data_IF_731319125190
#
_entry.id   IF_731319125190
#
_cell.length_a   1.000
_cell.length_b   1.000
_cell.length_c   1.000
_cell.angle_alpha   90.00
_cell.angle_beta   90.00
_cell.angle_gamma   90.00
#
_symmetry.space_group_name_H-M   'P 1'
#
loop_
_entity.id
_entity.type
_entity.pdbx_description
1 polymer ?
#
# COMPACT_ATOMS: atom_id res chain seq x y z
N UNK A 1 -15.23 -39.00 -22.50
CA UNK A 1 -15.07 -37.69 -23.63
C UNK A 1 -14.68 -36.65 -22.97
N UNK A 2 -15.75 -36.67 -21.33
CA UNK A 2 -15.41 -35.57 -20.62
C UNK A 2 -13.97 -34.90 -19.49
N UNK A 3 -13.14 -35.91 -19.51
CA UNK A 3 -11.56 -36.51 -19.10
C UNK A 3 -10.97 -35.65 -20.23
N UNK A 4 -11.32 -36.05 -21.07
CA UNK A 4 -10.47 -35.85 -22.68
C UNK A 4 -10.70 -34.02 -23.09
N UNK A 5 -11.57 -34.02 -22.60
CA UNK A 5 -12.03 -32.11 -22.99
C UNK A 5 -11.21 -31.21 -21.68
N UNK A 6 -11.28 -31.99 -20.41
CA UNK A 6 -10.90 -31.45 -19.10
C UNK A 6 -9.18 -31.04 -19.26
N UNK A 7 -8.61 -32.03 -19.82
CA UNK A 7 -7.19 -32.06 -20.13
C UNK A 7 -6.95 -32.16 -21.24
N UNK A 8 -7.75 -31.99 -22.31
CA UNK A 8 -6.95 -31.04 -23.79
C UNK A 8 -6.54 -32.08 -24.56
N UNK A 9 -6.94 -33.50 -24.05
CA UNK A 9 -6.41 -34.68 -25.16
C UNK A 9 -7.19 -35.04 -26.41
N UNK A 10 -6.77 -34.11 -27.16
CA UNK A 10 -7.76 -33.61 -28.57
C UNK A 10 -7.40 -34.78 -29.36
N UNK A 11 -6.56 -35.39 -29.71
CA UNK A 11 -6.49 -37.20 -30.25
C UNK A 11 -7.74 -37.62 -29.71
N UNK A 12 -7.39 -38.04 -28.52
CA UNK A 12 -8.69 -38.91 -28.01
C UNK A 12 -9.88 -38.11 -28.02
N UNK A 13 -10.57 -36.98 -28.06
CA UNK A 13 -11.36 -36.65 -28.02
C UNK A 13 -11.86 -36.65 -29.48
N UNK A 14 -10.57 -36.68 -31.05
CA UNK A 14 -11.12 -36.72 -32.49
C UNK A 14 -11.66 -38.13 -32.54
N UNK A 15 -11.40 -39.48 -31.87
CA UNK A 15 -11.60 -40.44 -32.35
C UNK A 15 -13.21 -40.49 -31.71
N UNK A 16 -13.30 -40.44 -30.34
CA UNK A 16 -14.15 -40.28 -29.72
C UNK A 16 -15.49 -39.81 -30.48
N UNK A 17 -15.24 -39.15 -31.09
CA UNK A 17 -16.52 -38.04 -31.31
C UNK A 17 -16.53 -38.46 -32.77
N UNK A 18 -15.27 -39.15 -33.72
CA UNK A 18 -15.48 -40.08 -35.21
C UNK A 18 -16.77 -41.20 -34.97
N UNK A 19 -16.51 -41.65 -33.87
CA UNK A 19 -17.21 -43.30 -33.34
C UNK A 19 -18.53 -42.71 -32.84
N UNK A 20 -18.79 -42.38 -32.23
CA UNK A 20 -20.05 -41.56 -31.61
C UNK A 20 -20.18 -39.90 -31.40
N UNK A 21 -20.83 -39.22 -31.94
CA UNK A 21 -21.07 -37.87 -32.39
C UNK A 21 -21.96 -37.65 -31.05
N UNK A 22 -22.76 -38.40 -30.50
CA UNK A 22 -23.50 -38.28 -29.68
C UNK A 22 -22.93 -37.66 -28.26
N UNK A 23 -21.96 -38.37 -28.15
CA UNK A 23 -20.75 -37.59 -26.85
C UNK A 23 -20.47 -36.35 -26.85
N UNK A 24 -20.55 -35.49 -27.85
CA UNK A 24 -20.45 -34.50 -28.10
C UNK A 24 -21.59 -33.38 -27.01
N UNK A 25 -22.77 -34.13 -26.89
CA UNK A 25 -23.47 -33.32 -26.62
C UNK A 25 -23.90 -33.42 -24.84
N UNK A 26 -22.86 -34.56 -24.16
CA UNK A 26 -22.95 -34.80 -22.77
C UNK A 26 -22.90 -34.03 -21.77
N UNK A 27 -23.53 -33.94 -20.58
CA UNK A 27 -23.76 -32.47 -19.75
C UNK A 27 -22.77 -34.09 -18.46
N UNK A 28 -22.11 -32.87 -18.02
CA UNK A 28 -21.86 -33.53 -16.49
C UNK A 28 -22.96 -33.75 -15.55
N UNK A 29 -22.89 -34.48 -14.99
CA UNK A 29 -24.37 -35.07 -14.06
C UNK A 29 -24.09 -34.28 -12.72
N UNK A 30 -22.25 -34.09 -12.28
CA UNK A 30 -22.37 -33.44 -10.77
C UNK A 30 -22.59 -32.36 -11.08
N UNK A 31 -22.31 -31.17 -12.10
CA UNK A 31 -21.88 -29.70 -11.67
C UNK A 31 -22.78 -29.02 -12.92
N UNK A 32 -23.72 -29.59 -14.02
CA UNK A 32 -24.17 -29.70 -14.81
C UNK A 32 -23.58 -28.86 -16.77
N UNK A 33 -22.04 -29.14 -16.64
CA UNK A 33 -21.48 -28.04 -17.17
C UNK A 33 -21.27 -28.76 -18.76
N UNK A 34 -21.61 -28.58 -19.86
CA UNK A 34 -21.49 -29.06 -20.66
C UNK A 34 -19.88 -29.21 -21.42
N UNK A 35 -19.50 -29.66 -22.33
CA UNK A 35 -18.52 -30.12 -23.04
C UNK A 35 -17.69 -28.25 -23.09
N UNK A 36 -18.45 -27.50 -23.73
CA UNK A 36 -17.67 -26.28 -24.49
C UNK A 36 -17.18 -26.03 -22.63
N UNK A 37 -17.72 -25.75 -21.87
CA UNK A 37 -17.78 -24.98 -20.66
C UNK A 37 -16.39 -25.31 -19.81
N UNK A 38 -16.41 -26.42 -19.97
CA UNK A 38 -15.20 -27.53 -19.58
C UNK A 38 -14.10 -26.92 -20.59
N UNK A 39 -14.12 -26.96 -21.20
CA UNK A 39 -12.85 -26.41 -22.54
C UNK A 39 -12.68 -25.20 -21.98
N UNK A 40 -14.04 -24.16 -22.02
CA UNK A 40 -13.47 -22.70 -21.78
C UNK A 40 -13.23 -22.39 -20.36
N UNK A 41 -13.37 -22.79 -19.42
CA UNK A 41 -12.63 -23.53 -17.93
C UNK A 41 -11.29 -23.59 -17.95
N UNK A 42 -10.11 -24.45 -18.91
CA UNK A 42 -9.24 -24.73 -19.12
C UNK A 42 -8.45 -23.95 -20.33
N UNK A 43 -9.23 -23.20 -20.87
CA UNK A 43 -8.75 -22.10 -21.76
C UNK A 43 -8.67 -23.49 -23.17
N UNK A 44 -8.80 -24.84 -22.98
CA UNK A 44 -8.28 -25.57 -24.51
C UNK A 44 -9.10 -24.94 -25.77
N UNK A 45 -8.64 -24.15 -26.46
CA UNK A 45 -9.24 -23.48 -27.60
C UNK A 45 -9.45 -24.45 -28.67
N UNK A 46 -8.57 -25.36 -28.94
CA UNK A 46 -8.58 -26.55 -29.71
C UNK A 46 -9.53 -27.48 -29.64
N UNK A 47 -9.56 -27.92 -27.87
CA UNK A 47 -10.48 -29.04 -27.82
C UNK A 47 -12.07 -28.54 -28.46
N UNK A 48 -12.23 -26.97 -28.08
CA UNK A 48 -13.73 -26.21 -28.65
C UNK A 48 -13.96 -26.41 -30.34
N UNK A 49 -12.88 -26.48 -30.49
CA UNK A 49 -12.91 -26.11 -32.29
C UNK A 49 -13.11 -27.39 -32.68
N UNK A 50 -12.85 -28.49 -32.31
CA UNK A 50 -12.87 -29.86 -32.73
C UNK A 50 -14.60 -30.04 -32.16
N UNK A 51 -14.35 -29.93 -31.03
CA UNK A 51 -16.02 -29.85 -30.37
C UNK A 51 -17.11 -29.36 -31.77
N UNK A 52 -17.04 -28.36 -32.19
CA UNK A 52 -17.81 -27.80 -32.26
C UNK A 52 -18.17 -27.84 -34.16
N UNK A 53 -16.84 -29.01 -34.64
CA UNK A 53 -16.86 -29.04 -36.03
C UNK A 53 -17.33 -30.31 -36.21
N UNK A 54 -17.33 -31.05 -34.83
CA UNK A 54 -18.28 -32.44 -35.25
C UNK A 54 -19.85 -32.33 -34.75
N UNK A 55 -19.72 -31.41 -33.69
CA UNK A 55 -20.92 -31.04 -33.17
C UNK A 55 -21.75 -29.63 -33.05
N UNK A 56 -21.69 -28.91 -33.97
CA UNK A 56 -22.13 -27.46 -34.40
C UNK A 56 -23.17 -27.08 -33.00
N UNK A 57 -23.99 -27.88 -32.68
CA UNK A 57 -25.20 -27.66 -31.97
C UNK A 57 -24.97 -28.10 -30.33
N UNK A 58 -23.62 -28.17 -30.04
CA UNK A 58 -22.97 -28.52 -28.72
C UNK A 58 -23.31 -27.24 -27.60
N UNK A 59 -23.69 -27.93 -26.29
CA UNK A 59 -24.61 -26.91 -25.46
C UNK A 59 -23.19 -26.35 -24.84
N UNK A 60 -23.98 -24.98 -24.85
CA UNK A 60 -23.03 -23.86 -24.93
C UNK A 60 -22.74 -22.81 -23.40
N UNK A 61 -23.66 -23.73 -22.56
CA UNK A 61 -24.91 -23.34 -21.11
C UNK A 61 -25.15 -23.77 -20.59
N UNK A 62 -25.17 -24.11 -19.28
CA UNK A 62 -25.60 -24.91 -18.18
C UNK A 62 -27.50 -24.06 -18.33
N UNK A 63 -28.09 -24.52 -17.45
CA UNK A 63 -29.83 -24.51 -17.30
C UNK A 63 -29.56 -23.28 -16.82
N UNK A 64 -28.68 -22.84 -15.86
CA UNK A 64 -28.88 -21.16 -15.47
C UNK A 64 -28.15 -19.89 -16.52
N UNK A 65 -28.18 -20.42 -17.59
CA UNK A 65 -27.63 -19.43 -18.53
C UNK A 65 -26.16 -18.94 -18.45
N UNK A 66 -25.53 -19.68 -17.54
CA UNK A 66 -23.98 -19.57 -17.53
C UNK A 66 -23.39 -19.68 -18.70
N UNK A 67 -22.98 -19.42 -19.81
CA UNK A 67 -22.54 -19.66 -20.89
C UNK A 67 -20.78 -19.49 -20.83
N UNK A 68 -19.91 -20.61 -22.02
CA UNK A 68 -18.63 -20.89 -22.10
C UNK A 68 -18.14 -19.53 -21.91
N UNK A 69 -18.28 -18.37 -22.65
CA UNK A 69 -17.84 -16.93 -22.31
C UNK A 69 -17.74 -16.56 -21.20
N UNK A 70 -18.81 -16.78 -20.49
CA UNK A 70 -18.67 -16.31 -18.55
C UNK A 70 -17.42 -16.93 -17.96
N UNK A 71 -17.38 -17.89 -18.04
CA UNK A 71 -16.91 -18.94 -17.50
C UNK A 71 -14.96 -18.93 -18.54
N UNK A 72 -15.05 -18.48 -19.49
CA UNK A 72 -13.46 -18.38 -19.71
C UNK A 72 -13.19 -17.14 -19.24
N UNK A 73 -13.89 -16.08 -19.11
CA UNK A 73 -13.77 -14.46 -18.38
C UNK A 73 -13.70 -14.90 -16.95
N UNK A 74 -14.19 -15.27 -16.10
CA UNK A 74 -13.97 -15.58 -14.91
C UNK A 74 -12.82 -16.84 -14.37
N UNK A 75 -12.17 -17.60 -15.47
CA UNK A 75 -11.10 -18.27 -15.92
C UNK A 75 -10.00 -17.38 -15.71
N UNK A 76 -10.12 -16.37 -16.74
CA UNK A 76 -9.23 -15.21 -17.09
C UNK A 76 -8.65 -16.14 -18.25
N UNK A 77 -9.06 -16.94 -19.13
CA UNK A 77 -8.22 -17.45 -20.14
C UNK A 77 -8.73 -16.67 -21.43
N UNK A 78 -7.57 -16.14 -21.94
CA UNK A 78 -7.79 -15.15 -22.91
C UNK A 78 -8.07 -15.53 -24.34
N UNK A 79 -7.20 -16.31 -24.63
CA UNK A 79 -7.45 -17.37 -25.71
C UNK A 79 -8.06 -17.83 -26.40
N UNK A 80 -9.57 -17.92 -25.45
CA UNK A 80 -10.66 -18.86 -25.32
C UNK A 80 -11.51 -17.37 -25.54
N UNK A 81 -11.51 -16.32 -25.22
CA UNK A 81 -12.21 -15.61 -25.10
C UNK A 81 -12.15 -14.79 -26.58
N UNK A 82 -11.04 -14.06 -26.91
CA UNK A 82 -10.60 -14.34 -28.39
C UNK A 82 -11.50 -15.05 -29.10
N UNK A 83 -11.46 -16.24 -29.09
CA UNK A 83 -11.52 -17.38 -29.81
C UNK A 83 -13.35 -17.71 -29.85
N UNK A 84 -13.96 -17.08 -28.82
CA UNK A 84 -15.52 -17.20 -28.99
C UNK A 84 -16.02 -16.07 -29.87
N UNK A 85 -15.09 -15.17 -29.59
CA UNK A 85 -14.98 -13.77 -30.28
C UNK A 85 -14.95 -13.65 -31.79
N UNK A 86 -13.73 -13.98 -32.12
CA UNK A 86 -13.31 -14.25 -33.83
C UNK A 86 -14.46 -15.58 -34.35
N UNK A 87 -15.07 -16.15 -33.40
CA UNK A 87 -16.12 -17.23 -34.04
C UNK A 87 -17.56 -17.26 -34.53
N UNK A 88 -18.33 -16.30 -35.60
CA UNK A 88 -19.69 -16.01 -35.90
C UNK A 88 -20.24 -16.54 -35.05
N UNK A 89 -20.62 -17.70 -34.87
CA UNK A 89 -21.46 -18.88 -34.29
C UNK A 89 -21.71 -18.40 -32.76
N UNK A 90 -20.77 -17.88 -32.35
CA UNK A 90 -20.98 -17.67 -30.56
C UNK A 90 -20.34 -16.05 -30.29
N UNK A 91 -20.72 -15.55 -31.87
CA UNK A 91 -20.73 -13.76 -31.07
C UNK A 91 -21.99 -13.57 -30.26
N UNK A 92 -22.89 -14.56 -30.45
CA UNK A 92 -24.40 -14.28 -30.01
C UNK A 92 -24.26 -14.46 -28.22
N UNK A 93 -23.23 -14.86 -27.99
CA UNK A 93 -22.56 -15.48 -26.34
C UNK A 93 -22.47 -13.97 -25.52
N UNK A 94 -22.08 -12.88 -26.43
CA UNK A 94 -21.61 -11.82 -25.63
C UNK A 94 -22.64 -11.16 -24.92
N UNK A 95 -24.00 -11.30 -25.55
CA UNK A 95 -24.84 -10.56 -25.16
C UNK A 95 -25.84 -11.26 -24.42
N UNK A 96 -24.94 -12.69 -24.44
CA UNK A 96 -26.26 -13.52 -23.27
C UNK A 96 -26.06 -13.04 -21.85
N UNK A 97 -26.94 -13.11 -20.61
CA UNK A 97 -27.31 -13.03 -19.29
C UNK A 97 -27.14 -14.08 -18.62
N UNK A 98 -25.94 -14.50 -17.63
CA UNK A 98 -26.24 -15.14 -16.39
C UNK A 98 -27.27 -15.41 -15.68
N UNK A 99 -27.80 -16.67 -14.76
CA UNK A 99 -29.15 -16.54 -14.09
C UNK A 99 -28.67 -15.02 -13.70
N UNK A 100 -27.35 -14.25 -12.91
CA UNK A 100 -27.47 -13.57 -12.03
C UNK A 100 -28.08 -11.87 -12.71
N UNK A 101 -28.43 -11.86 -14.04
CA UNK A 101 -28.89 -11.21 -15.20
C UNK A 101 -27.42 -10.55 -15.60
N UNK A 102 -26.25 -10.73 -15.42
CA UNK A 102 -24.85 -10.09 -15.42
C UNK A 102 -24.40 -10.86 -16.68
N UNK A 103 -23.84 -10.12 -17.87
CA UNK A 103 -23.15 -10.53 -18.97
C UNK A 103 -21.62 -10.74 -18.84
N UNK A 104 -21.02 -11.28 -20.46
CA UNK A 104 -19.57 -11.86 -19.98
C UNK A 104 -18.73 -9.77 -19.75
N UNK A 105 -19.30 -9.38 -19.88
CA UNK A 105 -18.30 -7.84 -19.81
C UNK A 105 -18.72 -7.69 -18.35
N UNK A 106 -19.71 -7.71 -17.48
CA UNK A 106 -19.87 -7.76 -15.96
C UNK A 106 -18.89 -8.00 -15.60
N UNK A 107 -18.59 -9.41 -15.60
CA UNK A 107 -17.70 -10.45 -14.69
C UNK A 107 -16.14 -10.26 -14.94
N UNK A 108 -15.75 -8.97 -16.46
CA UNK A 108 -14.43 -8.64 -17.07
C UNK A 108 -14.05 -7.84 -15.87
N UNK A 109 -15.30 -6.69 -15.55
CA UNK A 109 -15.14 -5.60 -14.32
C UNK A 109 -14.60 -6.08 -13.25
N UNK A 110 -15.60 -6.93 -12.83
CA UNK A 110 -15.65 -7.32 -11.56
C UNK A 110 -14.21 -8.22 -11.32
N UNK A 111 -13.64 -8.63 -12.11
CA UNK A 111 -12.34 -9.24 -11.95
C UNK A 111 -10.91 -8.51 -12.44
N UNK A 112 -11.56 -7.21 -12.67
CA UNK A 112 -10.13 -6.20 -13.10
C UNK A 112 -9.44 -6.21 -14.41
N UNK A 113 -9.83 -7.29 -15.15
CA UNK A 113 -8.62 -7.71 -16.36
C UNK A 113 -8.82 -6.71 -17.73
N UNK A 114 -8.17 -5.82 -17.90
CA UNK A 114 -7.95 -4.74 -18.78
C UNK A 114 -8.35 -5.13 -20.47
N UNK A 115 -7.10 -6.05 -20.28
CA UNK A 115 -7.49 -7.43 -21.86
C UNK A 115 -9.01 -7.73 -21.68
N UNK A 116 -9.44 -8.81 -21.56
CA UNK A 116 -10.77 -8.70 -21.73
C UNK A 116 -11.38 -7.95 -22.01
N UNK A 117 -11.46 -7.06 -20.72
CA UNK A 117 -12.54 -6.15 -20.87
C UNK A 117 -12.24 -5.36 -22.69
N UNK A 118 -10.94 -4.72 -22.96
CA UNK A 118 -10.76 -4.57 -24.02
C UNK A 118 -11.17 -5.10 -25.37
N UNK A 119 -10.86 -6.22 -25.16
CA UNK A 119 -11.04 -7.78 -26.42
C UNK A 119 -12.41 -7.39 -26.57
N UNK A 120 -13.47 -7.29 -25.55
CA UNK A 120 -15.19 -7.69 -25.04
C UNK A 120 -15.66 -6.18 -25.85
N UNK A 121 -15.02 -5.07 -25.69
CA UNK A 121 -15.65 -3.79 -26.25
C UNK A 121 -15.61 -3.79 -27.41
N UNK A 122 -14.12 -4.05 -28.45
CA UNK A 122 -14.13 -4.28 -29.49
C UNK A 122 -15.22 -4.66 -30.47
N UNK A 123 -15.89 -5.78 -29.83
CA UNK A 123 -16.93 -6.08 -30.59
C UNK A 123 -18.30 -5.90 -30.95
N UNK A 124 -18.49 -4.40 -30.66
CA UNK A 124 -19.89 -3.79 -30.63
C UNK A 124 -20.76 -4.24 -29.48
N UNK A 125 -20.28 -4.71 -28.06
CA UNK A 125 -20.92 -5.09 -26.97
C UNK A 125 -22.40 -4.30 -27.19
N UNK A 126 -23.29 -4.78 -27.05
CA UNK A 126 -24.48 -3.89 -26.32
C UNK A 126 -24.32 -3.42 -24.96
N UNK A 127 -23.92 -2.54 -25.03
CA UNK A 127 -23.58 -1.91 -23.11
C UNK A 127 -24.93 -1.43 -22.47
N UNK A 128 -25.83 -1.65 -23.26
CA UNK A 128 -27.35 -1.14 -22.79
C UNK A 128 -27.56 -2.02 -21.75
N UNK A 129 -27.23 -3.36 -22.46
CA UNK A 129 -28.23 -4.38 -21.26
C UNK A 129 -27.23 -4.38 -19.94
N UNK A 130 -28.32 -4.44 -18.95
CA UNK A 130 -28.18 -4.08 -17.37
C UNK A 130 -27.79 -5.38 -16.83
N UNK A 131 -27.52 -5.36 -15.36
CA UNK A 131 -27.49 -6.43 -14.85
C UNK A 131 -28.97 -6.86 -14.16
N UNK A 132 -28.66 -7.64 -13.43
CA UNK A 132 -30.39 -7.91 -12.62
C UNK A 132 -30.61 -6.99 -11.13
N UNK A 133 -29.80 -5.75 -10.90
CA UNK A 133 -29.69 -4.93 -10.41
C UNK A 133 -30.27 -3.78 -11.09
N UNK A 134 -30.12 -3.67 -12.06
CA UNK A 134 -30.73 -2.69 -13.44
C UNK A 134 -29.30 -1.70 -13.85
N UNK A 135 -28.40 -2.17 -13.24
CA UNK A 135 -27.01 -1.59 -13.31
C UNK A 135 -26.39 -1.61 -14.72
N UNK A 136 -25.73 -0.69 -15.20
CA UNK A 136 -25.01 -1.55 -16.21
C UNK A 136 -23.73 -1.69 -16.05
N UNK A 137 -22.76 -2.56 -17.33
CA UNK A 137 -21.68 -3.18 -16.59
C UNK A 137 -20.46 -2.48 -16.08
N UNK A 138 -20.14 -0.78 -16.13
CA UNK A 138 -19.21 -0.35 -15.09
C UNK A 138 -19.53 -0.05 -13.67
N UNK A 139 -20.74 -0.09 -13.15
CA UNK A 139 -21.06 -0.43 -11.98
C UNK A 139 -20.28 -1.06 -11.39
N UNK A 140 -20.16 -2.32 -12.04
CA UNK A 140 -18.86 -3.58 -11.48
C UNK A 140 -18.01 -2.62 -11.03
N UNK A 141 -16.94 -1.99 -11.30
CA UNK A 141 -15.91 -1.47 -10.41
C UNK A 141 -15.94 -1.11 -9.12
N UNK A 142 -17.57 -0.74 -8.32
CA UNK A 142 -17.97 -0.71 -7.42
C UNK A 142 -17.28 -1.53 -6.50
N UNK A 143 -17.77 -2.80 -6.91
CA UNK A 143 -17.59 -4.25 -6.51
C UNK A 143 -15.99 -4.25 -6.48
N UNK A 144 -14.85 -3.81 -7.09
CA UNK A 144 -13.53 -3.75 -7.01
C UNK A 144 -12.89 -2.96 -6.58
N UNK A 145 -13.40 -2.35 -5.26
CA UNK A 145 -12.80 -1.19 -5.25
C UNK A 145 -11.44 -0.95 -4.18
N UNK A 146 -11.83 -2.41 -3.54
CA UNK A 146 -10.40 -3.23 -3.25
C UNK A 146 -9.19 -3.17 -3.93
N UNK A 147 -9.32 -2.76 -4.95
CA UNK A 147 -8.25 -3.45 -5.92
C UNK A 147 -8.42 -1.62 -6.63
N UNK A 148 -8.77 -0.52 -6.50
CA UNK A 148 -8.34 1.01 -6.87
C UNK A 148 -7.05 1.15 -6.58
N UNK A 149 -6.45 0.85 -6.15
CA UNK A 149 -4.74 1.20 -5.87
C UNK A 149 -3.87 0.64 -7.24
N UNK A 150 -4.78 -0.14 -7.81
CA UNK A 150 -4.34 -0.91 -8.90
C UNK A 150 -3.90 -0.28 -10.23
N UNK A 151 -2.87 -0.69 -11.20
CA UNK A 151 -2.71 0.07 -12.35
C UNK A 151 -4.31 -0.68 -13.28
N UNK A 152 -4.73 -1.27 -13.27
CA UNK A 152 -5.43 -2.63 -14.27
C UNK A 152 -7.18 -1.70 -13.68
N UNK A 153 -7.19 -1.56 -12.35
CA UNK A 153 -8.80 -0.70 -12.11
C UNK A 153 -8.65 0.65 -13.05
N UNK A 154 -7.58 1.44 -12.92
CA UNK A 154 -7.83 2.60 -13.74
C UNK A 154 -7.97 2.54 -14.87
N UNK A 155 -7.13 1.63 -15.73
CA UNK A 155 -7.31 1.48 -16.92
C UNK A 155 -8.61 0.67 -17.67
N UNK A 156 -9.45 0.10 -16.90
CA UNK A 156 -10.46 -0.87 -17.04
C UNK A 156 -11.58 0.57 -16.60
N UNK A 157 -11.44 1.48 -15.53
CA UNK A 157 -12.57 2.47 -15.55
C UNK A 157 -12.24 3.49 -16.78
N UNK A 158 -10.78 3.98 -17.06
CA UNK A 158 -11.13 4.66 -18.55
C UNK A 158 -11.57 3.75 -20.16
N UNK A 159 -11.13 2.93 -20.01
CA UNK A 159 -11.75 1.98 -20.90
C UNK A 159 -13.21 1.85 -20.98
N UNK A 160 -14.19 1.64 -19.36
CA UNK A 160 -15.22 1.99 -20.12
C UNK A 160 -15.90 3.36 -19.83
N UNK A 161 -15.30 4.29 -19.46
CA UNK A 161 -15.33 5.66 -20.10
C UNK A 161 -15.30 6.17 -21.88
N UNK A 162 -14.85 5.24 -22.09
CA UNK A 162 -14.38 5.60 -22.96
C UNK A 162 -15.80 4.95 -24.06
N UNK A 163 -15.87 3.84 -23.69
CA UNK A 163 -16.70 2.81 -24.33
C UNK A 163 -18.81 3.30 -24.55
N UNK A 164 -19.27 4.08 -23.23
CA UNK A 164 -20.13 4.41 -22.63
C UNK A 164 -20.18 6.00 -22.07
N UNK A 165 -20.03 6.96 -23.30
CA UNK A 165 -20.06 8.17 -22.95
C UNK A 165 -21.41 8.93 -22.02
N UNK A 166 -22.52 8.45 -22.44
CA UNK A 166 -23.73 8.82 -21.36
C UNK A 166 -23.52 8.54 -19.74
N UNK A 167 -22.68 7.49 -19.61
CA UNK A 167 -22.54 6.78 -17.98
C UNK A 167 -21.17 7.69 -17.78
N UNK A 168 -20.38 8.03 -18.38
CA UNK A 168 -18.91 8.56 -17.79
C UNK A 168 -19.10 9.32 -17.00
N UNK A 169 -19.75 10.22 -16.39
CA UNK A 169 -20.26 10.86 -14.86
C UNK A 169 -20.24 9.81 -14.11
N UNK A 170 -21.22 8.98 -14.17
CA UNK A 170 -21.27 7.77 -13.18
C UNK A 170 -19.97 7.34 -12.30
N UNK A 171 -19.13 6.90 -13.63
CA UNK A 171 -17.72 6.36 -13.49
C UNK A 171 -16.68 7.17 -13.22
N UNK A 172 -17.00 8.70 -13.26
CA UNK A 172 -15.99 9.61 -12.89
C UNK A 172 -16.48 9.41 -10.99
N UNK A 173 -17.98 9.86 -10.93
CA UNK A 173 -18.24 10.05 -9.74
C UNK A 173 -17.41 8.72 -8.39
N UNK A 174 -17.73 7.25 -9.43
CA UNK A 174 -17.39 6.56 -8.23
C UNK A 174 -15.46 6.28 -8.27
N UNK A 175 -14.97 6.92 -9.09
CA UNK A 175 -13.02 7.12 -9.15
C UNK A 175 -13.51 8.36 -8.15
N UNK A 176 -13.89 9.10 -8.10
CA UNK A 176 -14.05 10.10 -7.25
C UNK A 176 -14.01 9.65 -5.64
N UNK A 177 -15.12 8.96 -5.32
CA UNK A 177 -15.61 7.86 -4.63
C UNK A 177 -14.29 6.84 -3.89
N UNK A 178 -13.53 6.31 -4.76
CA UNK A 178 -12.54 5.61 -4.30
C UNK A 178 -11.19 6.39 -4.16
N UNK A 179 -11.02 7.42 -4.48
CA UNK A 179 -9.60 8.21 -4.42
C UNK A 179 -9.92 8.41 -2.79
N UNK A 180 -11.42 9.64 -2.66
CA UNK A 180 -11.72 9.94 -1.90
C UNK A 180 -11.62 8.34 -0.48
N UNK A 181 -11.95 8.00 -0.65
CA UNK A 181 -11.69 6.34 0.18
C UNK A 181 -10.52 6.30 0.42
N UNK A 182 -9.45 6.28 -0.61
CA UNK A 182 -7.97 5.82 -0.13
C UNK A 182 -7.28 6.89 0.47
N UNK A 183 -7.79 8.08 -0.02
CA UNK A 183 -7.48 9.36 0.75
C UNK A 183 -7.60 9.12 2.51
N UNK A 184 -8.85 8.89 2.48
CA UNK A 184 -9.09 8.21 3.73
C UNK A 184 -8.71 7.55 4.52
N UNK A 185 -8.72 6.27 4.03
CA UNK A 185 -7.49 5.38 4.75
C UNK A 185 -6.12 5.45 4.64
N UNK A 186 -5.00 6.56 3.54
CA UNK A 186 -4.23 6.83 4.02
C UNK A 186 -4.01 7.95 5.30
N UNK A 187 -5.02 8.51 5.13
CA UNK A 187 -4.92 9.60 6.39
C UNK A 187 -5.00 8.83 7.96
N UNK A 188 -5.94 7.71 7.91
CA UNK A 188 -6.15 6.67 9.15
C UNK A 188 -4.46 5.98 9.12
N UNK A 189 -4.14 5.47 8.08
CA UNK A 189 -2.84 5.01 8.19
C UNK A 189 -1.56 5.94 8.69
N UNK A 190 -1.63 7.09 8.46
CA UNK A 190 -0.82 8.15 8.74
C UNK A 190 -1.24 9.10 9.74
N UNK A 191 -2.16 8.86 10.72
CA UNK A 191 -2.78 9.24 12.00
C UNK A 191 -2.10 7.87 12.81
N UNK A 192 -2.02 6.57 12.52
CA UNK A 192 -1.84 5.73 13.42
C UNK A 192 0.03 5.78 13.39
N UNK A 193 0.32 5.88 12.48
CA UNK A 193 2.01 5.84 12.47
C UNK A 193 2.42 7.37 13.05
N UNK A 194 1.35 8.09 13.06
CA UNK A 194 2.08 9.54 13.82
C UNK A 194 1.86 9.08 15.72
N UNK A 195 0.84 8.45 15.80
CA UNK A 195 0.25 8.24 17.21
C UNK A 195 1.25 7.87 17.33
N UNK A 196 1.72 6.73 16.89
CA UNK A 196 3.03 5.81 17.70
C UNK A 196 4.10 6.52 17.70
N UNK A 197 4.41 7.52 16.50
CA UNK A 197 5.43 8.17 16.80
C UNK A 197 5.95 9.30 17.66
N UNK A 198 4.66 9.93 18.04
CA UNK A 198 4.39 10.96 19.20
C UNK A 198 4.44 10.27 20.29
N UNK A 199 4.12 9.20 20.71
CA UNK A 199 4.24 8.30 22.03
C UNK A 199 5.40 7.96 22.21
N UNK A 200 6.33 7.52 21.08
CA UNK A 200 7.52 7.00 21.78
C UNK A 200 8.56 8.42 21.35
N UNK A 201 8.18 9.48 20.90
CA UNK A 201 9.24 10.76 21.32
C UNK A 201 8.65 11.26 22.36
N UNK A 202 7.82 10.98 23.40
CA UNK A 202 7.32 11.86 24.51
C UNK A 202 8.28 10.75 25.08
N UNK A 203 8.10 9.34 25.20
CA UNK A 203 8.95 9.16 26.16
C UNK A 203 10.41 8.93 26.07
N UNK A 204 10.94 9.65 25.08
CA UNK A 204 12.62 9.66 24.56
C UNK A 204 12.58 10.67 25.31
N UNK A 205 11.82 11.86 25.03
CA UNK A 205 12.04 13.43 25.48
C UNK A 205 11.58 13.62 27.09
N UNK A 206 11.02 12.44 27.87
CA UNK A 206 10.88 12.68 29.50
C UNK A 206 12.02 11.67 30.10
N UNK A 207 12.69 10.63 29.33
CA UNK A 207 13.86 10.04 29.91
C UNK A 207 15.25 10.96 29.22
N UNK A 208 14.85 12.03 28.74
CA UNK A 208 16.03 12.78 28.41
C UNK A 208 16.33 13.76 29.78
N UNK A 209 14.75 14.40 29.59
CA UNK A 209 14.74 14.99 31.11
C UNK A 209 15.08 14.24 32.40
N UNK A 210 14.72 13.27 32.54
CA UNK A 210 15.14 12.53 34.03
C UNK A 210 16.86 12.41 33.76
N UNK A 211 17.29 12.02 32.88
CA UNK A 211 18.61 12.16 32.88
C UNK A 211 19.44 13.26 33.00
N UNK A 212 19.07 14.34 32.41
CA UNK A 212 19.61 15.88 32.53
C UNK A 212 19.04 16.03 33.96
N UNK A 213 18.49 15.82 34.59
CA UNK A 213 18.13 16.62 35.78
C UNK A 213 18.52 15.33 37.13
N UNK A 214 18.95 14.58 36.82
CA UNK A 214 19.83 13.70 37.63
C UNK A 214 21.15 13.74 37.53
N UNK A 215 21.54 14.56 36.40
CA UNK A 215 22.88 14.90 36.21
C UNK A 215 23.06 16.27 37.04
N UNK A 216 22.13 17.20 37.25
CA UNK A 216 22.11 18.67 37.80
C UNK A 216 22.35 18.49 39.22
N UNK A 217 22.22 17.37 39.70
CA UNK A 217 22.44 17.10 41.26
C UNK A 217 22.76 15.95 41.73
N UNK A 218 23.72 15.41 40.82
CA UNK A 218 25.24 14.57 41.31
C UNK A 218 26.08 15.33 40.66
N UNK A 219 26.64 16.11 40.88
CA UNK A 219 27.65 16.95 40.35
C UNK A 219 28.77 16.63 39.96
N UNK A 220 29.26 16.50 39.45
CA UNK A 220 31.13 16.05 39.09
C UNK A 220 32.04 17.03 39.57
N UNK A 221 32.06 16.25 41.31
CA UNK A 221 33.11 16.91 41.96
C UNK A 221 32.68 17.22 43.23
N UNK A 222 31.23 16.28 43.85
CA UNK A 222 30.74 16.52 44.28
C UNK A 222 30.62 18.33 45.63
N UNK A 223 30.15 18.28 46.81
CA UNK A 223 30.30 19.28 47.33
C UNK A 223 30.48 19.53 48.65
N UNK A 224 31.28 20.88 48.73
CA UNK A 224 32.40 21.43 49.67
C UNK A 224 31.60 21.06 51.12
N UNK A 225 32.11 20.37 52.18
CA UNK A 225 31.63 20.26 53.58
C UNK A 225 32.47 21.34 54.28
N UNK A 226 33.53 22.44 54.23
CA UNK A 226 33.85 23.56 54.91
C UNK A 226 32.82 24.65 55.38
N UNK A 227 33.39 24.52 56.54
CA UNK A 227 32.56 25.67 57.60
C UNK A 227 32.59 27.14 56.96
N UNK A 228 30.88 27.30 56.00
CA UNK A 228 30.64 28.44 55.52
C UNK A 228 30.75 28.26 54.01
N UNK A 229 30.88 27.38 53.73
CA UNK A 229 30.85 27.18 52.27
C UNK A 229 30.59 25.76 51.83
N UNK A 230 29.33 25.09 53.13
CA UNK A 230 28.82 23.84 53.18
C UNK A 230 27.50 23.69 51.64
N UNK A 231 27.84 22.72 51.35
CA UNK A 231 26.98 22.85 49.90
C UNK A 231 26.94 23.18 48.58
N UNK A 232 28.07 23.89 48.59
CA UNK A 232 28.27 24.23 47.21
C UNK A 232 29.43 23.87 46.74
N UNK A 233 29.04 23.94 44.82
CA UNK A 233 29.90 22.90 44.00
C UNK A 233 31.38 22.93 43.97
N UNK A 234 32.26 22.29 44.34
CA UNK A 234 33.58 22.29 44.50
C UNK A 234 34.56 22.76 43.42
N UNK A 235 33.73 22.24 42.07
CA UNK A 235 34.11 23.12 40.56
C UNK A 235 33.49 23.88 40.29
N UNK A 236 32.93 24.90 40.83
CA UNK A 236 31.89 26.39 40.60
C UNK A 236 32.89 27.35 39.92
N UNK A 237 33.92 27.49 40.19
CA UNK A 237 35.10 28.23 39.47
C UNK A 237 35.37 27.92 38.36
N UNK A 238 35.46 26.53 37.70
CA UNK A 238 35.53 26.10 36.35
C UNK A 238 34.28 26.47 35.27
N UNK A 239 35.69 27.40 34.42
CA UNK A 239 34.36 27.49 33.11
C UNK A 239 33.57 26.01 32.43
N UNK A 240 34.30 24.98 32.55
CA UNK A 240 33.84 23.82 31.81
C UNK A 240 32.89 23.40 32.90
N UNK A 241 33.02 23.99 34.34
CA UNK A 241 31.37 23.25 34.94
C UNK A 241 30.27 24.30 34.73
N UNK A 242 30.84 25.50 34.32
CA UNK A 242 29.70 26.42 33.90
C UNK A 242 29.06 25.75 33.15
N UNK A 243 29.70 25.77 31.96
CA UNK A 243 29.07 25.14 30.43
C UNK A 243 28.80 24.06 30.78
N UNK A 244 28.73 23.09 31.66
CA UNK A 244 28.16 22.33 31.76
C UNK A 244 26.56 22.26 32.21
N UNK A 245 26.50 23.45 33.26
CA UNK A 245 25.54 23.61 33.92
C UNK A 245 24.47 24.48 33.12
N UNK A 246 24.56 25.31 32.48
CA UNK A 246 24.06 25.52 31.16
C UNK A 246 23.48 24.52 30.01
N UNK A 247 24.28 23.86 29.63
CA UNK A 247 23.93 22.91 28.95
C UNK A 247 23.09 21.76 28.97
N UNK A 248 23.48 21.28 30.60
CA UNK A 248 22.34 20.21 31.19
C UNK A 248 20.77 21.16 31.20
N UNK A 249 20.85 22.31 31.92
CA UNK A 249 19.57 22.93 32.26
C UNK A 249 19.17 22.81 30.20
N UNK A 250 19.76 23.61 29.68
CA UNK A 250 18.98 23.75 28.30
C UNK A 250 18.40 22.32 27.52
N UNK A 251 19.41 21.34 27.85
CA UNK A 251 18.54 19.81 27.29
C UNK A 251 17.44 19.88 28.15
N UNK A 252 17.22 20.07 29.47
CA UNK A 252 16.22 19.32 30.51
C UNK A 252 14.93 20.35 30.24
N UNK A 253 14.98 21.74 29.93
CA UNK A 253 14.61 22.57 28.93
C UNK A 253 13.73 22.13 28.06
N UNK A 254 14.38 22.11 27.13
CA UNK A 254 14.08 21.77 25.49
C UNK A 254 13.36 20.43 25.49
N UNK A 255 13.83 19.08 25.89
CA UNK A 255 12.97 17.89 26.31
C UNK A 255 11.52 18.37 26.77
N UNK A 256 11.71 19.09 28.08
CA UNK A 256 10.41 18.87 28.96
C UNK A 256 9.37 19.63 28.00
N UNK A 257 9.72 20.64 27.15
CA UNK A 257 9.28 21.41 26.16
C UNK A 257 8.58 20.47 24.65
N UNK A 258 9.48 19.67 24.66
CA UNK A 258 9.04 18.49 23.82
C UNK A 258 8.24 17.41 24.27
N UNK A 259 8.11 16.85 25.19
CA UNK A 259 7.47 15.91 26.00
C UNK A 259 5.42 16.62 26.24
N UNK A 260 6.12 17.90 26.89
CA UNK A 260 4.26 18.75 26.74
C UNK A 260 4.34 18.70 25.64
N UNK A 261 4.35 19.60 24.60
CA UNK A 261 4.23 19.65 22.95
C UNK A 261 2.98 18.28 22.77
N UNK A 262 4.10 17.24 22.94
CA UNK A 262 4.16 15.60 22.61
C UNK A 262 1.82 15.38 23.46
N UNK A 263 2.24 15.42 24.58
CA UNK A 263 0.79 15.36 25.57
C UNK A 263 0.34 16.38 24.90
N UNK A 264 -0.25 17.58 24.38
CA UNK A 264 -1.04 18.58 23.92
C UNK A 264 -1.30 18.04 22.65
N UNK A 265 -0.40 17.73 21.64
CA UNK A 265 -1.00 16.92 20.48
C UNK A 265 -1.42 15.90 20.45
N UNK A 266 -1.58 15.22 21.57
CA UNK A 266 -2.41 13.40 21.49
C UNK A 266 -4.11 14.30 21.27
N UNK A 267 -4.19 15.25 22.15
CA UNK A 267 -5.54 15.78 21.69
C UNK A 267 -6.40 16.47 20.38
N UNK A 268 -4.90 17.05 19.61
CA UNK A 268 -5.72 18.02 18.45
C UNK A 268 -5.61 16.95 17.04
N UNK A 269 -6.58 17.78 16.05
CA UNK A 269 -6.44 17.26 15.01
C UNK A 269 -4.88 16.93 13.90
N UNK A 270 -4.90 16.08 12.69
CA UNK A 270 -3.71 15.30 11.97
C UNK A 270 -2.74 16.70 11.39
N UNK A 271 -3.90 17.91 11.09
CA UNK A 271 -2.72 18.79 10.60
C UNK A 271 -2.19 19.70 11.41
N UNK A 272 -2.50 19.66 12.75
CA UNK A 272 -2.11 20.23 13.91
C UNK A 272 -0.66 19.48 14.23
N UNK A 273 -0.57 18.33 14.37
CA UNK A 273 -0.16 17.08 14.30
C UNK A 273 1.37 17.20 13.09
N UNK A 274 0.86 17.56 12.33
CA UNK A 274 2.13 17.03 11.40
C UNK A 274 2.85 18.32 11.71
N UNK A 275 2.04 19.75 11.68
CA UNK A 275 3.04 20.88 12.14
C UNK A 275 3.76 20.58 13.63
N UNK A 276 3.61 20.25 14.33
CA UNK A 276 3.98 20.22 15.44
C UNK A 276 5.07 18.70 15.39
N UNK A 277 4.91 17.97 14.56
CA UNK A 277 6.33 16.99 14.57
C UNK A 277 6.89 17.24 13.66
N UNK A 278 6.97 18.00 12.82
CA UNK A 278 8.39 19.02 12.33
C UNK A 278 8.87 20.06 13.47
N UNK A 279 8.51 20.59 14.03
CA UNK A 279 8.90 21.42 15.25
C UNK A 279 9.74 20.69 16.57
N UNK A 280 8.71 19.57 16.82
CA UNK A 280 9.56 18.86 17.81
C UNK A 280 10.58 17.95 17.69
N UNK A 281 10.66 17.69 16.19
CA UNK A 281 11.66 17.03 15.52
C UNK A 281 12.89 17.97 15.95
N UNK A 282 12.95 18.87 15.32
CA UNK A 282 14.14 20.19 15.64
C UNK A 282 14.38 20.37 16.85
N UNK A 283 13.53 20.75 18.03
CA UNK A 283 13.76 20.69 19.26
C UNK A 283 14.36 19.79 20.12
N UNK A 284 13.59 18.33 19.87
CA UNK A 284 14.73 17.14 20.17
C UNK A 284 15.81 16.94 19.62
N UNK A 285 16.27 17.50 18.10
CA UNK A 285 17.70 17.31 17.87
C UNK A 285 18.75 18.48 18.81
N UNK A 286 17.90 19.35 19.13
CA UNK A 286 18.63 20.17 20.03
C UNK A 286 18.65 20.02 20.95
N UNK A 287 18.04 19.14 22.16
CA UNK A 287 18.05 18.82 23.33
C UNK A 287 19.30 17.71 23.21
N UNK A 288 19.04 16.94 22.15
CA UNK A 288 20.19 15.91 22.36
C UNK A 288 21.91 16.27 22.00
N UNK A 289 21.77 17.24 20.94
CA UNK A 289 22.92 17.84 21.23
C UNK A 289 23.61 18.93 22.80
N UNK A 290 22.33 19.42 23.45
CA UNK A 290 22.56 19.76 24.45
C UNK A 290 23.11 18.77 25.36
N UNK A 291 22.54 17.64 25.41
CA UNK A 291 22.97 16.24 26.49
C UNK A 291 24.38 15.93 26.29
N UNK A 292 24.49 15.75 24.84
CA UNK A 292 26.25 15.57 24.73
C UNK A 292 27.31 16.50 25.16
N UNK A 293 27.00 17.88 25.21
CA UNK A 293 27.29 18.54 25.02
C UNK A 293 27.91 18.69 26.67
N UNK A 294 26.65 19.26 27.26
CA UNK A 294 27.08 18.63 28.85
C UNK A 294 27.32 17.10 29.47
N UNK A 295 27.31 16.21 28.74
CA UNK A 295 28.40 15.09 28.90
C UNK A 295 29.61 15.01 28.99
N UNK A 296 29.85 15.96 27.61
CA UNK A 296 31.81 15.75 27.33
C UNK A 296 32.18 16.96 28.04
N UNK A 297 31.30 18.28 28.56
CA UNK A 297 32.11 19.31 29.41
C UNK A 297 32.35 18.75 30.96
N UNK A 298 30.91 17.62 31.44
CA UNK A 298 31.10 17.47 32.98
C UNK A 298 32.00 16.41 32.98
N UNK A 299 32.10 15.28 31.63
CA UNK A 299 33.28 14.48 32.25
C UNK A 299 34.77 15.30 31.81
N UNK A 300 34.98 16.48 31.00
CA UNK A 300 36.14 16.96 30.96
C UNK A 300 36.58 17.78 32.33
N UNK A 301 35.53 17.85 33.37
CA UNK A 301 35.55 18.61 34.17
C UNK A 301 36.51 17.78 35.30
N UNK A 302 36.21 16.42 35.26
CA UNK A 302 36.24 15.59 36.36
C UNK A 302 37.71 14.90 36.02
N UNK A 303 37.77 14.68 34.98
CA UNK A 303 39.17 13.89 34.03
C UNK A 303 40.47 15.06 33.51
N UNK A 304 40.48 16.21 33.12
CA UNK A 304 41.38 17.05 32.78
C UNK A 304 42.24 17.15 33.50
N UNK A 305 42.30 17.04 34.78
CA UNK A 305 43.56 17.54 36.04
C UNK A 305 44.44 16.16 35.75
N UNK A 306 43.78 14.72 35.74
CA UNK A 306 44.58 13.53 35.81
C UNK A 306 44.96 12.61 34.47
N UNK A 307 43.84 13.61 33.31
CA UNK A 307 44.04 12.72 32.19
C UNK A 307 43.73 13.29 31.12
N UNK A 308 44.80 14.35 30.68
CA UNK A 308 44.19 15.14 29.58
C UNK A 308 43.84 14.52 28.10
N UNK A 309 44.56 13.38 27.93
CA UNK A 309 44.48 12.45 26.27
C UNK A 309 43.04 11.84 26.75
N UNK A 310 42.51 11.42 27.50
CA UNK A 310 41.71 10.79 27.66
C UNK A 310 40.46 11.73 27.50
N UNK A 311 40.45 12.76 28.37
CA UNK A 311 39.61 13.75 28.54
C UNK A 311 39.11 14.64 27.29
N UNK A 312 39.74 14.90 26.19
CA UNK A 312 40.04 15.26 24.78
C UNK A 312 39.61 13.76 23.56
N UNK A 313 39.75 12.89 24.28
CA UNK A 313 39.02 11.72 23.40
C UNK A 313 38.06 11.72 23.45
N UNK A 314 37.11 11.74 25.04
CA UNK A 314 35.76 11.49 25.02
C UNK A 314 35.13 12.78 24.30
N UNK A 315 35.68 14.10 24.64
CA UNK A 315 35.20 14.75 23.99
C UNK A 315 34.93 15.17 22.47
N UNK A 316 35.52 14.26 21.79
CA UNK A 316 35.84 14.40 20.57
C UNK A 316 34.88 13.32 20.22
N UNK A 317 34.69 11.87 20.72
CA UNK A 317 33.50 10.84 20.33
C UNK A 317 32.39 11.48 20.46
N UNK A 318 32.21 12.70 21.74
CA UNK A 318 30.92 13.13 22.24
C UNK A 318 30.25 14.10 21.74
N UNK A 319 31.46 14.54 20.49
CA UNK A 319 30.72 15.70 19.40
C UNK A 319 30.34 15.02 18.14
N UNK A 320 31.38 14.11 17.96
CA UNK A 320 31.21 13.11 16.08
C UNK A 320 29.83 12.35 16.54
N UNK A 321 29.37 11.70 17.61
CA UNK A 321 28.13 10.97 17.55
C UNK A 321 26.71 11.50 16.91
N UNK A 322 26.29 13.17 17.32
CA UNK A 322 25.32 13.69 17.05
C UNK A 322 25.62 13.94 15.14
N UNK A 323 27.04 14.08 15.04
CA UNK A 323 27.29 14.57 13.56
C UNK A 323 26.89 13.37 12.54
N UNK A 324 26.98 11.96 13.33
CA UNK A 324 27.17 10.71 12.30
C UNK A 324 25.74 10.09 12.70
N UNK A 325 25.10 10.69 13.45
CA UNK A 325 23.76 10.12 13.46
C UNK A 325 22.69 11.21 12.80
N UNK A 326 23.19 12.15 12.48
CA UNK A 326 22.73 13.03 11.31
C UNK A 326 23.08 12.58 9.63
N UNK A 327 24.16 12.06 9.72
CA UNK A 327 24.14 11.72 8.38
C UNK A 327 23.91 10.64 7.92
N UNK A 328 23.87 9.50 9.04
CA UNK A 328 23.36 8.34 8.83
C UNK A 328 21.52 8.52 9.37
N UNK A 329 20.82 9.45 9.82
CA UNK A 329 19.55 9.56 9.25
C UNK A 329 18.68 10.32 8.26
N UNK A 330 20.14 11.08 7.65
CA UNK A 330 19.30 11.36 5.86
C UNK A 330 19.78 10.77 5.38
N UNK A 331 20.86 10.13 5.32
CA UNK A 331 21.07 9.15 3.98
C UNK A 331 20.37 8.44 3.19
N UNK A 332 19.19 7.88 4.02
CA UNK A 332 18.14 7.07 2.65
C UNK A 332 17.69 7.99 1.87
N UNK A 333 17.30 9.38 2.41
CA UNK A 333 16.37 10.49 2.07
C UNK A 333 17.09 11.51 1.21
N UNK A 334 18.50 11.50 1.21
CA UNK A 334 19.42 12.11 0.38
C UNK A 334 19.62 10.75 -0.82
N UNK A 335 19.92 9.37 -0.74
CA UNK A 335 20.19 8.37 -1.81
C UNK A 335 18.91 8.51 -2.32
N UNK A 336 17.81 8.58 -2.10
CA UNK A 336 16.50 8.73 -2.71
C UNK A 336 15.92 10.13 -3.42
N UNK A 337 16.52 10.92 -2.95
CA UNK A 337 16.40 12.32 -3.64
C UNK A 337 17.74 12.28 -4.77
N UNK A 338 18.90 12.08 -5.08
CA UNK A 338 19.72 11.61 -5.86
C UNK A 338 19.38 10.65 -7.26
N UNK A 339 18.66 9.34 -6.47
CA UNK A 339 17.89 8.18 -7.43
C UNK A 339 16.93 8.64 -8.36
N UNK A 340 16.39 9.88 -8.18
CA UNK A 340 15.18 9.85 -8.56
C UNK A 340 14.69 10.95 -9.42
N UNK A 341 15.26 12.33 -8.95
CA UNK A 341 15.46 13.73 -10.19
C UNK A 341 14.41 13.89 -10.24
N UNK A 342 14.32 15.43 -11.23
CA UNK A 342 12.85 16.03 -10.86
C UNK A 342 12.01 16.46 -12.19
N UNK A 343 11.57 14.98 -12.49
CA UNK A 343 10.81 14.65 -13.57
C UNK A 343 10.10 13.37 -13.71
N UNK A 344 8.96 13.43 -12.64
CA UNK A 344 7.48 12.81 -13.05
C UNK A 344 6.20 13.46 -12.68
N UNK A 345 5.07 13.61 -13.55
CA UNK A 345 3.77 13.93 -13.60
C UNK A 345 3.24 13.13 -12.35
N UNK A 346 2.60 13.57 -11.29
CA UNK A 346 2.35 13.01 -9.86
C UNK A 346 1.00 12.47 -10.44
N UNK A 347 -0.37 12.94 -10.36
CA UNK A 347 -1.56 13.13 -10.79
C UNK A 347 -2.40 11.50 -10.26
N UNK A 348 -1.68 10.53 -11.25
CA UNK A 348 -2.40 9.18 -11.88
C UNK A 348 -1.60 8.25 -10.72
N UNK A 349 -0.38 8.93 -10.31
CA UNK A 349 0.03 8.09 -9.59
C UNK A 349 -0.19 8.21 -7.72
N UNK A 350 -1.37 9.34 -7.85
CA UNK A 350 -1.24 9.68 -6.48
C UNK A 350 -2.16 8.46 -5.97
N UNK A 351 -3.01 7.69 -6.85
CA UNK A 351 -4.12 6.56 -6.13
C UNK A 351 -3.62 5.38 -5.66
N UNK A 352 -1.87 5.38 -6.26
CA UNK A 352 -1.06 4.19 -6.22
C UNK A 352 0.21 4.33 -4.99
#
# INVERSE_FOLDING_TARGET
IQLAVRWGKIDMLRVLLKHDRSQGYVINRKNGYPLLLSAAHRGHVAVAREIIKYCPDAPYCKKDGWTCLHKAVKSGNMEFVEFILGEPRLQKLVNMRSSKGKTALHYAIQKCDPKIVAALLDKKIDLTILGSDGNAAAWELRDALDSAKTLNWNEVSMLMIKADPPNAKSVYNLHEEAKEKLINASRKDARSLTQTYTSNTSLVAILIATITFAAAFTLPGGYSSDAGSQGLPIMARNVAFKAFLISDTLAMCASLAVAFICIIARWEDLDFLLYYRSFTKKLMWFAYMATTTAFATGLYTVLAPRLLWLAVGICSVAVLVPILTKVLGEWPVLKLRIRLGQAFKSEFLDMV
#
